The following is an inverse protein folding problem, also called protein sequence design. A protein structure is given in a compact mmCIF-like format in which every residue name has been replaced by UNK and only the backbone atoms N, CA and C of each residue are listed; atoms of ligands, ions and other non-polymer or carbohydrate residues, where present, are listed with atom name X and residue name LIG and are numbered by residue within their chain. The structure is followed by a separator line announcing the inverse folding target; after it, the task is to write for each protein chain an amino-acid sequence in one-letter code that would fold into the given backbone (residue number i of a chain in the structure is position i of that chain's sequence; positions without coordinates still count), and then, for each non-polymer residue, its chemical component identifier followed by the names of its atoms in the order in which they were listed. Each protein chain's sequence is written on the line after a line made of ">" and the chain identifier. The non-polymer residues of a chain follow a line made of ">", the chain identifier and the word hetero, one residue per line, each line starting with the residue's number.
data_IF_817330351151
#
_entry.id   IF_817330351151
#
_cell.length_a   1.000
_cell.length_b   1.000
_cell.length_c   1.000
_cell.angle_alpha   90.00
_cell.angle_beta   90.00
_cell.angle_gamma   90.00
#
_symmetry.space_group_name_H-M   'P 1'
#
loop_
_entity.id
_entity.type
_entity.pdbx_description
1 polymer ?
#
# COMPACT_ATOMS: atom_id res chain seq x y z
N UNK A 1 14.91 32.22 19.76
CA UNK A 1 14.44 31.76 18.77
C UNK A 1 14.34 30.44 18.55
N UNK A 2 13.27 29.84 18.75
CA UNK A 2 12.84 27.88 19.51
C UNK A 2 12.20 27.60 17.86
N UNK A 3 12.87 26.59 17.45
CA UNK A 3 12.70 25.69 16.38
C UNK A 3 11.22 25.35 16.22
N UNK A 4 10.57 25.85 15.09
CA UNK A 4 9.06 24.93 15.16
C UNK A 4 9.58 24.09 14.15
N UNK A 5 9.23 23.19 14.83
CA UNK A 5 8.64 21.59 14.10
C UNK A 5 8.62 21.53 12.73
N UNK A 6 9.89 21.12 12.66
CA UNK A 6 10.48 19.99 11.86
C UNK A 6 9.23 18.93 11.38
N UNK A 7 8.88 19.38 9.59
CA UNK A 7 7.77 18.42 8.98
C UNK A 7 7.99 17.03 8.85
N UNK A 8 7.45 16.54 10.08
CA UNK A 8 7.16 15.00 9.68
C UNK A 8 6.77 14.72 8.53
N UNK A 9 7.97 14.45 6.97
CA UNK A 9 7.77 14.31 6.05
C UNK A 9 7.05 12.39 6.67
N UNK A 10 6.12 12.10 6.66
CA UNK A 10 5.64 10.93 6.91
C UNK A 10 6.74 9.87 5.93
N UNK A 11 6.29 8.67 6.58
CA UNK A 11 7.48 7.73 5.83
C UNK A 11 7.27 7.44 4.14
N UNK A 12 7.76 8.23 3.50
CA UNK A 12 8.28 7.75 2.11
C UNK A 12 9.00 7.00 1.79
N UNK A 13 9.16 6.42 2.74
CA UNK A 13 10.40 5.29 2.78
C UNK A 13 10.42 3.65 2.61
N UNK A 14 8.51 4.07 3.56
CA UNK A 14 8.05 2.19 3.42
C UNK A 14 7.29 1.46 2.00
N UNK A 15 7.51 3.14 0.86
CA UNK A 15 6.57 2.51 -0.25
C UNK A 15 7.30 1.44 -1.08
N UNK A 16 8.51 1.17 -0.76
CA UNK A 16 9.65 -0.02 -1.63
C UNK A 16 9.42 -0.95 -1.13
N UNK A 17 8.28 -1.46 0.59
CA UNK A 17 8.85 -2.72 0.83
C UNK A 17 8.80 -4.10 0.06
N UNK A 18 7.58 -3.69 -1.24
CA UNK A 18 7.26 -4.98 -2.02
C UNK A 18 7.79 -4.49 -3.20
N UNK A 19 8.40 -3.26 -3.72
CA UNK A 19 9.20 -3.09 -5.17
C UNK A 19 8.02 -2.90 -5.73
N UNK A 20 6.69 -3.28 -5.20
CA UNK A 20 5.71 -2.45 -6.45
C UNK A 20 5.21 -1.02 -5.99
N UNK A 21 5.27 -0.46 -7.47
CA UNK A 21 4.49 0.97 -7.36
C UNK A 21 3.10 0.90 -6.51
N UNK A 22 2.88 1.52 -5.64
CA UNK A 22 1.52 1.43 -4.49
C UNK A 22 0.63 2.42 -6.11
N UNK A 23 0.91 3.32 -6.48
CA UNK A 23 0.33 4.55 -7.34
C UNK A 23 -0.22 3.11 -8.33
N UNK A 24 0.58 2.77 -8.49
CA UNK A 24 -0.17 1.70 -9.85
C UNK A 24 -1.08 0.66 -9.50
N UNK A 25 -0.60 0.04 -8.14
CA UNK A 25 -1.29 -0.97 -7.41
C UNK A 25 -2.62 -0.65 -7.32
N UNK A 26 -2.38 0.53 -6.37
CA UNK A 26 -3.86 1.07 -5.64
C UNK A 26 -4.95 1.43 -7.16
N UNK A 27 -4.60 2.31 -8.15
CA UNK A 27 -5.22 2.22 -9.52
C UNK A 27 -6.15 1.27 -9.86
N UNK A 28 -4.87 -0.35 -10.06
CA UNK A 28 -5.36 -1.54 -10.49
C UNK A 28 -5.78 -2.21 -9.41
N UNK A 29 -5.73 -2.08 -8.28
CA UNK A 29 -6.54 -2.92 -6.70
C UNK A 29 -8.24 -2.41 -6.78
N UNK A 30 -8.16 -1.31 -7.67
CA UNK A 30 -10.01 -1.25 -8.14
C UNK A 30 -10.58 -1.45 -8.89
N UNK A 31 -9.76 -2.02 -9.89
CA UNK A 31 -10.40 -2.67 -11.25
C UNK A 31 -10.22 -4.44 -11.06
N UNK A 32 -9.25 -4.48 -10.61
CA UNK A 32 -8.29 -5.48 -10.69
C UNK A 32 -8.61 -7.04 -9.80
N UNK A 33 -8.95 -8.06 -9.74
CA UNK A 33 -8.98 -9.43 -8.78
C UNK A 33 -7.60 -9.41 -7.98
N UNK A 34 -7.59 -9.78 -6.61
CA UNK A 34 -6.63 -10.16 -5.88
C UNK A 34 -5.38 -11.03 -7.24
N UNK A 35 -5.68 -11.80 -7.68
CA UNK A 35 -5.25 -12.71 -8.34
C UNK A 35 -4.11 -12.60 -9.73
N UNK A 36 -5.44 -11.19 -10.38
CA UNK A 36 -4.63 -10.53 -11.39
C UNK A 36 -3.47 -9.39 -10.68
N UNK A 37 -3.47 -9.30 -9.69
CA UNK A 37 -2.87 -8.07 -8.82
C UNK A 37 -1.46 -8.99 -8.37
N UNK A 38 -1.54 -10.17 -8.46
CA UNK A 38 -0.49 -11.37 -7.83
C UNK A 38 0.38 -11.62 -9.09
N UNK A 39 -0.21 -11.90 -10.41
CA UNK A 39 0.01 -12.11 -11.89
C UNK A 39 0.64 -10.80 -12.22
N UNK A 40 0.76 -9.84 -12.31
CA UNK A 40 0.88 -8.18 -13.11
C UNK A 40 2.00 -7.66 -11.83
N UNK A 41 2.29 -7.55 -10.80
CA UNK A 41 3.03 -7.24 -10.00
C UNK A 41 3.67 -8.64 -9.81
N UNK A 42 4.02 -9.46 -10.01
CA UNK A 42 4.75 -10.75 -9.87
C UNK A 42 4.80 -11.25 -8.27
N UNK A 43 4.15 -10.87 -7.25
CA UNK A 43 3.54 -10.67 -5.66
C UNK A 43 2.40 -12.05 -5.75
N UNK A 44 2.96 -12.75 -4.38
CA UNK A 44 2.17 -13.85 -3.62
C UNK A 44 0.43 -12.83 -3.33
N UNK A 45 -0.20 -13.74 -3.06
CA UNK A 45 -1.78 -13.48 -3.31
C UNK A 45 -1.84 -12.94 -1.65
N UNK A 46 -0.94 -13.67 -0.62
CA UNK A 46 -0.93 -13.07 0.52
C UNK A 46 -0.61 -11.70 0.85
N UNK A 47 0.80 -11.71 -0.07
CA UNK A 47 1.51 -9.96 -0.47
C UNK A 47 0.51 -9.17 -0.71
N UNK A 48 -0.19 -9.53 -1.65
CA UNK A 48 -1.35 -8.34 -2.30
C UNK A 48 -2.20 -8.36 -1.39
N UNK A 49 -2.81 -9.35 -0.23
CA UNK A 49 -3.89 -9.11 0.88
C UNK A 49 -2.90 -8.30 2.26
N UNK A 50 -1.52 -8.31 2.50
CA UNK A 50 -0.58 -7.44 3.47
C UNK A 50 -0.72 -5.97 2.80
N UNK A 51 -0.42 -6.06 1.72
CA UNK A 51 -0.50 -4.90 0.78
C UNK A 51 -1.66 -4.07 1.06
N UNK A 52 -3.13 -4.44 0.85
CA UNK A 52 -4.58 -3.72 1.00
C UNK A 52 -4.70 -3.11 2.52
N UNK A 53 -3.78 -4.48 3.49
CA UNK A 53 -4.41 -4.46 4.88
C UNK A 53 -3.24 -3.01 5.39
N UNK A 54 -2.36 -3.09 5.15
CA UNK A 54 -1.20 -2.25 5.19
C UNK A 54 -1.83 -0.95 4.98
N UNK A 55 -2.05 -0.58 3.69
CA UNK A 55 -3.12 0.52 2.98
C UNK A 55 -4.30 1.13 3.41
N UNK A 56 -4.51 0.38 4.57
CA UNK A 56 -5.91 0.33 5.37
C UNK A 56 -7.15 0.41 4.60
N UNK A 57 -7.18 -0.38 3.60
CA UNK A 57 -8.36 -0.63 2.57
C UNK A 57 -8.83 -2.04 2.96
N UNK A 58 -8.14 -3.04 3.23
CA UNK A 58 -9.08 -3.46 4.23
C UNK A 58 -9.37 -3.48 5.74
N UNK A 59 -9.43 -2.61 6.31
CA UNK A 59 -10.82 -1.49 7.18
C UNK A 59 -11.66 -2.01 7.23
N UNK A 60 -12.45 -3.26 7.44
CA UNK A 60 -13.99 -3.55 7.67
C UNK A 60 -13.89 -3.60 9.16
N UNK A 61 -14.60 -2.87 9.77
CA UNK A 61 -14.46 -2.34 10.88
C UNK A 61 -15.50 -4.18 11.07
N UNK A 62 -15.45 -4.53 12.19
CA UNK A 62 -16.02 -5.35 12.66
C UNK A 62 -17.37 -4.77 13.27
N UNK A 63 -18.70 -4.83 12.17
CA UNK A 63 -20.20 -4.24 12.74
C UNK A 63 -21.00 -5.37 12.99
#
# INVERSE_FOLDING_TARGET
>A
MRTAHQGRRLARSDMNLFGVNLHQFIEKEAVLSNFELAQEFGLALKDVRNLKKQMGRDSISPS
#
